data_IF_260627808199
#
_entry.id   IF_260627808199
#
_cell.length_a   1.000
_cell.length_b   1.000
_cell.length_c   1.000
_cell.angle_alpha   90.00
_cell.angle_beta   90.00
_cell.angle_gamma   90.00
#
_symmetry.space_group_name_H-M   'P 1'
#
loop_
_entity.id
_entity.type
_entity.pdbx_description
1 polymer ?
#
# COMPACT_ATOMS: atom_id res chain seq x y z
N UNK A 1 -22.75 -0.29 -5.71
CA UNK A 1 -21.40 -1.09 -5.68
C UNK A 1 -20.32 -0.48 -4.78
N UNK A 2 -20.84 1.13 -4.41
CA UNK A 2 -20.04 1.64 -2.74
C UNK A 2 -20.38 0.73 -1.49
N UNK A 3 -21.68 0.69 -1.70
CA UNK A 3 -22.37 -0.36 -0.35
C UNK A 3 -22.00 -1.65 -0.18
N UNK A 4 -21.84 -2.35 -1.32
CA UNK A 4 -21.25 -3.65 -1.49
C UNK A 4 -19.50 -3.51 -0.89
N UNK A 5 -18.79 -2.81 -1.52
CA UNK A 5 -17.06 -2.73 -0.97
C UNK A 5 -17.44 -2.26 0.53
N UNK A 6 -18.31 -1.72 1.12
CA UNK A 6 -18.12 -1.49 2.63
C UNK A 6 -18.99 -2.67 3.53
N UNK A 7 -19.71 -3.56 2.58
CA UNK A 7 -20.12 -4.89 3.21
C UNK A 7 -19.07 -5.75 2.98
N UNK A 8 -18.01 -6.13 1.92
CA UNK A 8 -17.27 -6.36 1.83
C UNK A 8 -15.97 -6.66 2.66
N UNK A 9 -15.45 -4.82 3.42
CA UNK A 9 -14.82 -4.71 4.55
C UNK A 9 -15.56 -4.92 5.68
N UNK A 10 -16.89 -5.19 5.78
CA UNK A 10 -17.49 -5.61 7.26
C UNK A 10 -17.15 -7.21 6.97
N UNK A 11 -17.36 -8.25 5.85
CA UNK A 11 -17.20 -9.20 5.94
C UNK A 11 -15.53 -9.93 5.58
N UNK A 12 -15.01 -8.69 6.07
CA UNK A 12 -13.59 -9.21 6.07
C UNK A 12 -13.07 -9.20 7.97
N UNK A 13 -14.08 -8.80 8.26
CA UNK A 13 -13.90 -8.96 10.28
C UNK A 13 -14.05 -10.38 10.90
N UNK A 14 -14.85 -11.24 10.12
CA UNK A 14 -15.04 -12.73 10.34
C UNK A 14 -13.75 -13.55 9.90
N UNK A 15 -13.33 -13.01 8.75
CA UNK A 15 -12.51 -14.16 7.86
C UNK A 15 -11.45 -13.38 8.71
N UNK A 16 -10.89 -12.09 9.30
CA UNK A 16 -9.81 -12.00 9.80
C UNK A 16 -9.88 -13.05 11.28
N UNK A 17 -11.08 -13.24 12.10
CA UNK A 17 -10.91 -14.07 13.60
C UNK A 17 -10.88 -15.21 12.78
N UNK A 18 -11.35 -15.89 11.93
CA UNK A 18 -10.88 -17.03 11.52
C UNK A 18 -9.58 -17.93 11.32
N UNK A 19 -9.09 -16.18 10.55
CA UNK A 19 -7.46 -16.46 10.29
C UNK A 19 -6.34 -16.26 11.77
N UNK A 20 -7.15 -15.87 12.72
CA UNK A 20 -6.67 -14.98 13.95
C UNK A 20 -6.80 -15.92 14.52
N UNK A 21 -7.08 -17.45 14.33
CA UNK A 21 -7.57 -18.66 14.91
C UNK A 21 -6.00 -19.82 14.77
N UNK A 22 -5.53 -19.37 13.34
CA UNK A 22 -4.17 -20.03 13.70
C UNK A 22 -2.97 -20.10 14.29
N UNK A 23 -2.81 -20.55 14.79
CA UNK A 23 -1.79 -20.66 15.80
C UNK A 23 -0.64 -20.45 15.14
N UNK A 24 0.45 -19.85 15.75
CA UNK A 24 1.75 -18.96 15.38
C UNK A 24 1.66 -17.75 14.01
N UNK A 25 0.82 -17.30 13.42
CA UNK A 25 1.09 -16.13 12.55
C UNK A 25 -0.08 -14.91 13.56
N UNK A 26 0.53 -13.93 13.82
CA UNK A 26 -0.38 -12.61 13.76
C UNK A 26 -0.43 -11.61 12.85
N UNK A 27 -1.58 -11.85 11.92
CA UNK A 27 -2.37 -11.62 11.10
C UNK A 27 -3.02 -9.59 11.07
N UNK A 28 -1.73 -9.00 10.61
CA UNK A 28 -3.19 -7.36 10.48
C UNK A 28 -4.47 -7.94 10.44
N UNK A 29 -5.15 -6.95 10.67
CA UNK A 29 -6.66 -7.18 10.96
C UNK A 29 -7.28 -6.69 9.11
N UNK A 30 -6.06 -6.03 8.49
CA UNK A 30 -7.03 -5.80 7.36
C UNK A 30 -6.67 -6.51 6.52
N UNK A 31 -5.81 -7.12 6.26
CA UNK A 31 -5.47 -8.93 5.62
C UNK A 31 -6.50 -9.72 5.42
N UNK A 32 -7.12 -9.45 6.64
CA UNK A 32 -9.12 -10.28 6.26
C UNK A 32 -9.94 -9.69 5.35
N UNK A 33 -9.53 -8.19 5.26
CA UNK A 33 -10.64 -7.54 4.53
C UNK A 33 -9.80 -8.00 2.69
N UNK A 34 -8.70 -7.46 2.77
CA UNK A 34 -7.68 -7.95 1.22
C UNK A 34 -8.58 -9.34 0.83
N UNK A 35 -8.44 -10.50 1.58
CA UNK A 35 -8.45 -11.65 1.65
C UNK A 35 -10.47 -11.72 1.42
N UNK A 36 -11.18 -11.08 1.77
CA UNK A 36 -12.58 -10.68 1.35
C UNK A 36 -12.57 -10.02 0.10
N UNK A 37 -12.02 -9.11 -0.32
CA UNK A 37 -11.92 -8.77 -1.28
C UNK A 37 -11.41 -9.38 -2.67
N UNK A 38 -10.28 -10.07 -2.71
CA UNK A 38 -10.13 -11.06 -3.28
C UNK A 38 -11.22 -11.96 -4.13
N UNK A 39 -11.62 -12.85 -2.55
CA UNK A 39 -12.56 -14.11 -2.76
C UNK A 39 -13.97 -13.39 -3.41
N UNK A 40 -14.69 -12.27 -2.91
CA UNK A 40 -15.51 -11.54 -3.53
C UNK A 40 -15.30 -11.36 -5.16
N UNK A 41 -14.31 -10.87 -5.31
CA UNK A 41 -13.95 -10.57 -6.79
C UNK A 41 -13.77 -11.77 -8.19
N UNK A 42 -13.44 -12.91 -7.26
CA UNK A 42 -13.45 -13.61 -7.74
C UNK A 42 -14.67 -14.69 -8.27
N UNK A 43 -15.72 -14.71 -6.92
CA UNK A 43 -16.82 -15.26 -7.08
C UNK A 43 -17.97 -14.13 -7.94
N UNK A 44 -17.52 -13.14 -8.12
CA UNK A 44 -18.50 -12.22 -9.02
C UNK A 44 -17.70 -12.35 -10.41
N UNK A 45 -16.80 -13.09 -10.75
CA UNK A 45 -16.01 -13.10 -11.88
C UNK A 45 -16.86 -14.40 -12.64
N UNK A 46 -17.01 -15.36 -11.83
CA UNK A 46 -17.12 -16.82 -11.89
C UNK A 46 -19.05 -16.85 -11.89
N UNK A 47 -19.05 -15.36 -11.32
CA UNK A 47 -20.80 -15.81 -11.55
C UNK A 47 -21.49 -15.53 -12.51
N UNK A 48 -20.42 -14.38 -13.51
CA UNK A 48 -20.24 -13.28 -14.59
C UNK A 48 -21.62 -12.17 -14.10
N UNK A 49 -21.27 -11.69 -13.03
CA UNK A 49 -21.82 -10.73 -12.62
C UNK A 49 -21.05 -9.63 -12.72
N UNK A 50 -21.76 -8.70 -13.88
CA UNK A 50 -21.11 -6.72 -14.16
C UNK A 50 -20.31 -6.01 -13.48
N UNK A 51 -19.21 -6.35 -13.28
CA UNK A 51 -18.66 -5.14 -12.71
C UNK A 51 -18.11 -4.54 -12.80
N UNK A 52 -18.72 -3.14 -12.60
CA UNK A 52 -18.56 -1.58 -12.84
C UNK A 52 -17.03 -1.14 -12.51
N UNK A 53 -15.83 -1.43 -12.56
CA UNK A 53 -14.75 -1.22 -12.80
C UNK A 53 -14.78 0.37 -12.42
N UNK A 54 -15.01 1.64 -13.36
CA UNK A 54 -15.08 2.81 -13.04
C UNK A 54 -15.30 3.16 -11.81
N UNK A 55 -16.88 3.06 -10.94
CA UNK A 55 -17.23 3.19 -9.74
C UNK A 55 -16.15 2.60 -8.25
N UNK A 56 -15.74 1.39 -8.55
CA UNK A 56 -14.28 1.02 -7.36
C UNK A 56 -13.13 2.08 -7.91
N UNK A 57 -12.59 2.27 -9.16
CA UNK A 57 -11.90 3.09 -9.02
C UNK A 57 -12.01 4.16 -8.49
N UNK A 58 -12.52 4.61 -8.56
CA UNK A 58 -13.26 6.02 -8.46
C UNK A 58 -13.17 5.94 -6.37
N UNK A 59 -13.85 4.74 -6.23
CA UNK A 59 -13.92 5.13 -4.44
C UNK A 59 -12.45 4.53 -3.62
N UNK A 60 -11.76 4.23 -4.64
CA UNK A 60 -10.35 3.55 -4.18
C UNK A 60 -9.79 5.15 -4.16
N UNK A 61 -10.00 5.67 -5.09
CA UNK A 61 -8.94 6.73 -5.36
C UNK A 61 -9.72 8.05 -3.98
N UNK A 62 -10.77 8.05 -3.62
CA UNK A 62 -11.44 8.66 -2.97
C UNK A 62 -10.91 8.20 -1.26
N UNK A 63 -11.12 7.07 -0.89
CA UNK A 63 -10.40 6.91 0.12
C UNK A 63 -9.05 6.71 0.36
N UNK A 64 -8.39 6.71 -0.87
CA UNK A 64 -6.92 6.80 -0.40
C UNK A 64 -6.50 7.86 -0.04
N UNK A 65 -7.30 9.36 -0.83
CA UNK A 65 -7.06 10.48 -0.16
C UNK A 65 -7.61 11.00 0.83
N UNK A 66 -8.47 10.34 1.49
CA UNK A 66 -9.03 10.21 2.90
C UNK A 66 -8.15 10.15 4.02
N UNK A 67 -7.39 8.58 3.44
CA UNK A 67 -6.38 8.23 4.37
C UNK A 67 -5.39 8.99 4.86
N UNK A 68 -4.94 9.63 3.40
CA UNK A 68 -3.60 10.42 3.16
C UNK A 68 -4.44 11.84 4.31
N UNK A 69 -5.13 12.14 4.36
CA UNK A 69 -5.79 13.23 4.79
C UNK A 69 -5.88 13.06 6.10
N UNK A 70 -6.25 12.21 6.79
CA UNK A 70 -6.44 11.55 8.19
C UNK A 70 -4.65 11.39 9.05
N UNK A 71 -3.96 10.60 7.46
CA UNK A 71 -2.95 10.50 8.48
C UNK A 71 -2.14 11.60 8.80
N UNK A 72 -2.24 12.91 7.76
CA UNK A 72 -1.73 14.00 8.17
C UNK A 72 -2.17 15.00 9.34
N UNK A 73 -3.65 14.75 9.51
CA UNK A 73 -4.51 15.42 10.38
C UNK A 73 -4.06 14.76 11.99
N UNK A 74 -3.56 13.27 12.26
CA UNK A 74 -2.85 12.56 13.05
C UNK A 74 -1.55 12.89 13.89
N UNK A 75 -0.94 13.58 12.90
CA UNK A 75 0.34 14.12 13.27
C UNK A 75 0.47 15.09 14.24
N UNK A 76 0.83 15.14 15.51
CA UNK A 76 0.73 15.86 16.74
C UNK A 76 2.68 16.39 16.64
N UNK A 77 2.47 18.01 15.78
CA UNK A 77 3.47 18.78 15.91
C UNK A 77 3.66 18.93 17.01
N UNK A 78 3.06 19.26 17.65
CA UNK A 78 3.41 20.14 19.15
C UNK A 78 4.63 18.99 20.00
N UNK A 79 4.45 17.64 19.69
CA UNK A 79 4.99 16.72 20.15
C UNK A 79 6.16 16.54 19.41
N UNK A 80 6.39 16.67 18.70
CA UNK A 80 7.13 16.24 17.32
C UNK A 80 8.64 17.63 17.56
N UNK A 81 7.82 18.82 18.06
CA UNK A 81 8.71 19.58 17.97
C UNK A 81 10.21 19.90 19.05
N UNK A 82 10.35 19.17 19.80
CA UNK A 82 11.61 19.24 20.88
C UNK A 82 12.23 18.05 19.92
N UNK A 83 12.07 17.04 19.56
CA UNK A 83 13.11 16.05 18.21
C UNK A 83 13.23 16.46 16.94
N UNK A 84 12.21 17.33 16.37
CA UNK A 84 11.97 18.07 14.83
C UNK A 84 13.27 18.16 14.51
N UNK A 85 14.64 18.45 14.84
CA UNK A 85 15.46 18.86 14.54
C UNK A 85 16.44 17.45 14.02
N UNK A 86 16.58 16.27 14.94
CA UNK A 86 17.34 15.49 14.62
C UNK A 86 16.38 14.65 13.72
N UNK A 87 14.81 14.38 13.81
CA UNK A 87 14.12 13.86 13.08
C UNK A 87 14.19 14.61 11.20
N UNK A 88 14.26 15.69 11.67
CA UNK A 88 14.48 16.37 10.01
C UNK A 88 15.87 15.66 9.61
N UNK A 89 16.99 15.85 10.10
CA UNK A 89 18.12 15.23 9.22
C UNK A 89 18.03 13.95 8.68
N UNK A 90 17.44 13.53 9.35
CA UNK A 90 17.12 11.79 8.79
C UNK A 90 15.97 11.81 7.86
N UNK A 91 14.96 12.40 7.76
CA UNK A 91 14.20 12.53 6.89
C UNK A 91 14.93 13.06 5.49
N UNK A 92 15.45 14.63 5.58
CA UNK A 92 16.18 14.27 4.83
C UNK A 92 17.05 14.11 4.16
N UNK A 93 18.01 13.06 5.17
CA UNK A 93 19.35 12.02 4.28
C UNK A 93 18.61 11.03 3.68
N UNK A 94 16.94 10.85 4.41
CA UNK A 94 16.41 9.47 3.85
C UNK A 94 15.77 9.94 2.22
N UNK A 95 15.06 11.36 1.77
CA UNK A 95 14.86 11.89 0.75
C UNK A 95 15.90 12.29 0.12
N UNK A 96 17.08 12.41 0.31
CA UNK A 96 18.25 12.68 -1.02
C UNK A 96 18.66 10.79 -1.36
N UNK A 97 18.90 10.08 -0.22
CA UNK A 97 19.31 9.08 -0.48
C UNK A 97 18.37 8.12 -1.45
N UNK A 98 17.03 8.29 -1.19
CA UNK A 98 16.03 7.39 -1.95
C UNK A 98 15.80 8.39 -3.43
N UNK A 99 16.12 9.96 -3.24
CA UNK A 99 16.11 10.28 -4.98
C UNK A 99 17.58 10.11 -5.70
N UNK A 100 18.15 9.87 -4.99
CA UNK A 100 19.87 8.99 -5.62
C UNK A 100 19.52 7.45 -6.33
N UNK A 101 18.53 6.30 -4.94
CA UNK A 101 18.47 5.39 -5.77
C UNK A 101 17.06 5.19 -6.67
N UNK A 102 16.25 6.36 -6.54
CA UNK A 102 15.14 6.02 -7.75
C UNK A 102 15.75 6.90 -9.19
N UNK A 103 16.74 7.88 -9.25
CA UNK A 103 17.46 8.44 -10.58
C UNK A 103 18.65 7.46 -11.20
N UNK A 104 19.66 6.75 -10.17
CA UNK A 104 20.64 6.19 -10.97
C UNK A 104 20.20 4.73 -10.85
N UNK A 105 19.37 3.94 -10.01
CA UNK A 105 19.18 2.32 -9.66
C UNK A 105 17.59 2.57 -10.64
N UNK A 106 17.04 2.70 -9.99
CA UNK A 106 15.38 2.13 -10.25
C UNK A 106 14.99 2.71 -12.12
N UNK A 107 15.73 3.91 -12.17
CA UNK A 107 15.42 4.55 -13.63
C UNK A 107 15.93 3.62 -14.65
N UNK A 108 17.04 3.66 -14.04
CA UNK A 108 18.04 2.21 -15.17
C UNK A 108 17.79 1.62 -15.21
N UNK A 109 17.29 0.67 -14.04
CA UNK A 109 16.85 -0.87 -13.85
C UNK A 109 16.03 -0.78 -14.36
N UNK A 110 14.88 0.21 -14.92
CA UNK A 110 13.51 -0.18 -15.47
C UNK A 110 13.64 0.09 -17.03
N UNK A 111 14.77 0.68 -17.49
CA UNK A 111 14.97 0.45 -19.06
C UNK A 111 14.43 1.97 -19.41
N UNK A 112 14.52 3.13 -18.52
CA UNK A 112 14.81 4.60 -18.60
C UNK A 112 13.74 4.97 -19.85
N UNK A 113 12.32 4.63 -19.70
CA UNK A 113 11.23 4.99 -20.29
C UNK A 113 10.36 6.27 -19.32
N UNK A 114 9.20 6.15 -20.07
CA UNK A 114 8.18 7.12 -18.74
C UNK A 114 7.25 5.98 -18.44
N UNK A 115 7.26 4.68 -18.31
CA UNK A 115 6.86 3.42 -17.77
C UNK A 115 8.00 3.01 -16.45
N UNK A 116 9.48 3.67 -16.68
CA UNK A 116 10.10 3.58 -15.12
C UNK A 116 10.60 5.06 -14.73
N UNK A 117 9.70 5.90 -15.03
CA UNK A 117 9.59 7.15 -14.34
C UNK A 117 8.54 7.10 -13.44
N UNK A 118 7.77 6.17 -13.73
CA UNK A 118 6.57 5.97 -13.30
C UNK A 118 6.71 5.23 -11.79
N UNK A 119 7.34 3.83 -12.50
CA UNK A 119 7.55 2.72 -11.57
C UNK A 119 8.96 3.50 -10.30
N UNK A 120 9.69 4.35 -10.83
CA UNK A 120 10.74 5.30 -9.62
C UNK A 120 9.78 6.00 -8.52
N UNK A 121 8.93 6.87 -9.11
CA UNK A 121 8.12 7.21 -8.24
C UNK A 121 7.32 6.67 -7.63
N UNK A 122 6.81 5.73 -7.55
CA UNK A 122 6.11 4.67 -6.95
C UNK A 122 7.54 3.93 -5.95
N UNK A 123 8.23 3.85 -6.51
CA UNK A 123 9.36 3.08 -5.47
C UNK A 123 9.65 4.00 -4.52
N UNK A 124 9.75 5.52 -4.69
CA UNK A 124 9.74 6.69 -3.45
C UNK A 124 8.92 6.86 -3.01
N UNK A 125 7.78 6.70 -3.54
CA UNK A 125 6.83 6.25 -2.49
C UNK A 125 6.40 5.43 -1.10
N UNK A 126 6.75 4.12 -1.92
CA UNK A 126 6.95 2.99 -0.91
C UNK A 126 8.26 3.24 0.11
N UNK A 127 9.84 3.67 -0.65
CA UNK A 127 10.77 3.51 0.64
C UNK A 127 10.78 4.58 1.85
N UNK A 128 9.77 5.98 1.02
CA UNK A 128 9.27 6.95 2.65
C UNK A 128 8.26 6.27 3.30
N UNK A 129 7.87 5.54 3.30
CA UNK A 129 6.42 4.87 4.00
C UNK A 129 6.21 3.38 3.90
N UNK A 130 5.08 3.55 2.70
CA UNK A 130 4.36 2.29 2.96
C UNK A 130 3.73 1.68 1.48
N UNK A 131 2.73 0.99 1.29
CA UNK A 131 2.06 0.60 -0.03
C UNK A 131 1.46 1.58 -0.43
N UNK A 132 0.43 2.24 0.35
CA UNK A 132 -0.32 3.37 0.11
C UNK A 132 0.27 4.60 -0.34
N UNK A 133 1.78 4.54 0.03
CA UNK A 133 2.33 5.75 -0.36
C UNK A 133 2.61 5.80 -1.75
N UNK A 134 3.15 4.60 -1.87
CA UNK A 134 3.61 4.10 -3.32
C UNK A 134 2.86 4.33 -4.21
N UNK A 135 1.14 3.86 -4.17
CA UNK A 135 0.06 3.94 -4.52
C UNK A 135 -0.23 5.63 -5.03
N UNK A 136 -0.65 6.14 -4.22
CA UNK A 136 -0.57 7.87 -4.31
C UNK A 136 0.64 8.78 -4.98
N UNK A 137 1.94 8.41 -4.97
CA UNK A 137 2.70 8.69 -5.83
C UNK A 137 2.86 8.27 -7.11
N UNK A 138 2.28 7.18 -7.63
CA UNK A 138 2.67 6.71 -8.85
C UNK A 138 0.97 7.52 -9.27
N UNK A 139 0.36 7.59 -8.81
CA UNK A 139 -1.19 7.86 -9.28
C UNK A 139 -0.89 9.25 -9.96
N UNK A 140 -0.63 10.31 -8.58
CA UNK A 140 -0.37 11.71 -8.97
C UNK A 140 0.80 11.89 -10.07
N UNK A 141 1.60 11.01 -10.25
CA UNK A 141 2.47 11.35 -11.38
C UNK A 141 1.39 10.69 -12.88
N UNK A 142 1.05 9.87 -13.00
CA UNK A 142 -0.07 9.47 -14.02
C UNK A 142 -1.13 10.41 -14.14
N UNK A 143 -1.26 10.86 -13.16
CA UNK A 143 -3.12 12.26 -13.19
C UNK A 143 -1.94 13.12 -14.20
N UNK A 144 -1.03 13.52 -14.34
CA UNK A 144 -0.46 14.94 -14.50
C UNK A 144 0.26 14.24 -16.35
N UNK A 145 1.22 13.44 -15.97
CA UNK A 145 1.65 12.94 -16.83
C UNK A 145 1.42 11.85 -17.81
N UNK A 146 -0.04 10.95 -17.67
CA UNK A 146 -0.72 10.15 -18.72
C UNK A 146 -0.39 8.92 -17.73
N UNK A 147 -1.40 7.83 -18.22
CA UNK A 147 -1.29 6.62 -17.91
C UNK A 147 -0.41 5.57 -18.15
N UNK A 148 -0.27 4.91 -17.51
CA UNK A 148 0.67 3.24 -17.45
C UNK A 148 0.65 2.50 -16.69
N UNK A 149 -0.36 1.63 -17.66
CA UNK A 149 -0.90 0.53 -17.44
C UNK A 149 -0.50 -0.52 -15.92
N UNK A 150 0.90 -0.90 -16.25
CA UNK A 150 2.07 -1.97 -15.89
C UNK A 150 1.95 -0.99 -14.64
N UNK A 151 2.54 -0.29 -14.41
CA UNK A 151 3.07 0.30 -12.56
C UNK A 151 2.01 0.71 -12.30
N UNK A 152 0.64 0.49 -12.40
CA UNK A 152 -0.37 0.77 -11.44
C UNK A 152 -0.99 -0.62 -11.09
N UNK A 153 -0.60 -1.79 -12.45
CA UNK A 153 -0.59 -2.69 -11.30
C UNK A 153 0.01 -3.54 -10.89
N UNK A 154 1.45 -3.20 -11.15
CA UNK A 154 2.61 -3.91 -10.02
C UNK A 154 2.84 -3.32 -8.79
N UNK A 155 2.72 -2.33 -8.51
CA UNK A 155 3.02 -1.69 -7.43
C UNK A 155 1.79 -1.77 -5.87
N UNK A 156 0.81 -1.63 -6.22
CA UNK A 156 -0.30 -2.13 -5.39
C UNK A 156 -0.36 -3.61 -4.68
N UNK A 157 0.06 -4.38 -6.00
CA UNK A 157 -0.26 -6.12 -5.82
C UNK A 157 1.34 -6.74 -5.39
N UNK A 158 2.51 -5.79 -5.95
CA UNK A 158 3.65 -5.69 -4.63
C UNK A 158 4.07 -5.46 -3.35
N UNK A 159 3.08 -4.24 -3.21
CA UNK A 159 3.55 -3.91 -1.41
C UNK A 159 2.10 -4.62 -0.95
N UNK A 160 1.19 -5.09 -1.27
CA UNK A 160 0.46 -6.52 -0.46
C UNK A 160 0.84 -7.26 -0.47
N UNK A 161 1.92 -7.67 -1.07
CA UNK A 161 2.54 -9.13 -1.03
C UNK A 161 4.03 -8.88 -0.36
N UNK A 162 4.73 -7.91 0.04
CA UNK A 162 5.35 -7.86 0.85
C UNK A 162 5.71 -7.23 2.50
N UNK A 163 5.10 -5.76 2.34
CA UNK A 163 4.78 -5.14 2.72
C UNK A 163 3.58 -5.50 4.04
N UNK A 164 2.17 -6.44 3.33
CA UNK A 164 1.32 -6.75 4.03
C UNK A 164 1.31 -8.00 4.61
N UNK A 165 1.67 -8.99 3.64
CA UNK A 165 2.12 -10.62 3.99
C UNK A 165 3.04 -11.31 4.38
N UNK A 166 4.66 -10.60 3.54
CA UNK A 166 5.71 -11.31 3.22
C UNK A 166 6.08 -10.89 4.86
N UNK A 167 6.13 -9.26 5.50
CA UNK A 167 6.23 -8.48 6.79
C UNK A 167 6.04 -8.99 7.98
N UNK A 168 4.75 -9.07 8.31
CA UNK A 168 4.00 -9.69 9.18
C UNK A 168 4.63 -11.16 9.41
N UNK A 169 4.96 -11.86 8.53
CA UNK A 169 5.18 -13.64 8.40
C UNK A 169 6.23 -13.80 8.55
N UNK A 170 7.46 -12.68 8.52
CA UNK A 170 8.95 -13.25 8.97
C UNK A 170 9.43 -12.64 10.05
N UNK A 171 8.28 -11.51 10.63
CA UNK A 171 8.54 -11.32 12.28
C UNK A 171 8.25 -11.91 12.64
N UNK A 172 6.81 -12.41 12.47
CA UNK A 172 5.88 -13.46 13.30
C UNK A 172 7.03 -14.86 13.84
N UNK A 173 7.55 -15.53 12.78
CA UNK A 173 8.31 -16.63 12.81
C UNK A 173 9.87 -16.32 13.20
N UNK A 174 10.51 -14.98 13.00
CA UNK A 174 11.40 -14.55 14.20
C UNK A 174 11.34 -14.66 15.19
N UNK A 175 10.07 -13.57 15.67
CA UNK A 175 9.86 -13.60 16.89
C UNK A 175 9.16 -14.99 17.82
N UNK A 176 8.43 -15.95 17.16
CA UNK A 176 8.44 -16.95 17.55
C UNK A 176 10.01 -17.89 18.35
N UNK A 177 10.86 -18.20 16.95
CA UNK A 177 11.83 -18.49 17.41
C UNK A 177 13.05 -17.66 18.55
N UNK A 178 12.84 -16.30 18.41
CA UNK A 178 13.57 -15.35 19.79
C UNK A 178 13.13 -15.98 21.17
N UNK A 179 11.84 -16.11 21.10
CA UNK A 179 11.04 -15.94 22.57
C UNK A 179 10.73 -17.49 23.11
N UNK A 180 11.95 -18.36 22.41
CA UNK A 180 12.05 -19.71 22.67
C UNK A 180 13.28 -19.96 23.31
#
# INVERSE_FOLDING_TARGET
MFSLTLLLAALGMPIYVLLDNIPFIEMPKFIGCLFAGAIARNVMEAANIKFYTPEIDAIEHMFLELYLALVLMSIDITKLAPVAGQMGVILVAQAVLMALFAVFISYNMFGRNYGAAVMAAGNCGWGCGSGPNAVANTKAVMDEYGWHTIAWVLYPSFAVIIDDIYNPIFLSVISSLINR
#
